data_IF_543555449896
#
_entry.id   IF_543555449896
#
_cell.length_a   1.000
_cell.length_b   1.000
_cell.length_c   1.000
_cell.angle_alpha   90.00
_cell.angle_beta   90.00
_cell.angle_gamma   90.00
#
_symmetry.space_group_name_H-M   'P 1'
#
loop_
_entity.id
_entity.type
_entity.pdbx_description
1 polymer ?
#
# COMPACT_ATOMS: atom_id res chain seq x y z
N UNK A 1 -15.31 1.60 10.84
CA UNK A 1 -14.20 1.83 10.58
C UNK A 1 -13.85 3.44 10.37
N UNK A 2 -14.34 4.63 10.78
CA UNK A 2 -14.32 6.00 10.61
C UNK A 2 -13.40 6.50 10.55
N UNK A 3 -12.70 6.60 11.64
CA UNK A 3 -11.08 7.67 12.12
C UNK A 3 -10.62 7.85 11.40
N UNK A 4 -9.76 6.82 11.29
CA UNK A 4 -8.24 7.09 9.91
C UNK A 4 -8.53 6.92 9.23
N UNK A 5 -9.44 6.33 8.33
CA UNK A 5 -9.73 6.47 7.13
C UNK A 5 -10.59 8.14 6.90
N UNK A 6 -10.81 9.04 7.41
CA UNK A 6 -10.73 10.01 7.77
C UNK A 6 -9.93 10.77 7.87
N UNK A 7 -9.17 10.97 8.75
CA UNK A 7 -7.66 11.43 8.50
C UNK A 7 -6.79 10.91 7.65
N UNK A 8 -6.56 9.78 7.01
CA UNK A 8 -5.80 9.98 5.78
C UNK A 8 -6.71 11.00 4.80
N UNK A 9 -7.93 10.68 4.20
CA UNK A 9 -8.56 11.93 3.29
C UNK A 9 -7.52 13.28 3.35
N UNK A 10 -8.04 13.80 4.87
CA UNK A 10 -7.55 15.52 5.42
C UNK A 10 -5.97 15.29 4.83
N UNK A 11 -4.98 14.11 5.18
CA UNK A 11 -3.48 14.07 4.78
C UNK A 11 -3.13 14.68 3.25
N UNK A 12 -4.39 13.18 2.39
CA UNK A 12 -3.83 13.31 1.54
C UNK A 12 -5.16 13.47 0.44
N UNK A 13 -5.64 14.64 0.19
CA UNK A 13 -6.71 15.31 -0.38
C UNK A 13 -6.73 14.74 -1.41
N UNK A 14 -5.97 14.66 -2.09
CA UNK A 14 -5.98 14.47 -3.50
C UNK A 14 -5.69 12.64 -3.95
N UNK A 15 -5.80 11.64 -2.97
CA UNK A 15 -5.81 10.38 -2.88
C UNK A 15 -6.79 10.45 -2.24
N UNK A 16 -8.08 9.94 -2.85
CA UNK A 16 -8.99 9.19 -2.43
C UNK A 16 -9.62 7.98 -2.37
N UNK A 17 -8.79 7.02 -2.43
CA UNK A 17 -8.36 5.39 -2.24
C UNK A 17 -7.00 5.17 -2.07
N UNK A 18 -7.13 3.95 -0.97
CA UNK A 18 -6.00 3.05 -0.31
C UNK A 18 -5.94 2.05 -1.07
N UNK A 19 -4.18 1.78 -1.45
CA UNK A 19 -4.10 0.32 -1.88
C UNK A 19 -4.21 -1.30 -0.99
N UNK A 20 -4.28 -0.78 0.50
CA UNK A 20 -4.36 -2.01 1.57
C UNK A 20 -4.49 -0.99 2.40
N UNK A 21 -5.79 -1.47 3.26
CA UNK A 21 -5.99 -1.25 4.60
C UNK A 21 -6.05 -2.62 5.59
N UNK A 22 -4.95 -2.59 6.85
CA UNK A 22 -5.20 -3.73 7.83
C UNK A 22 -5.80 -3.34 9.22
N UNK A 23 -6.65 -3.23 9.69
CA UNK A 23 -7.20 -3.11 11.09
C UNK A 23 -6.62 -4.32 12.07
N UNK A 24 -5.58 -4.13 13.12
CA UNK A 24 -5.50 -5.06 13.83
C UNK A 24 -6.31 -5.13 15.31
N UNK A 25 -6.90 -6.09 15.52
CA UNK A 25 -7.77 -6.22 16.64
C UNK A 25 -6.82 -7.25 17.94
N UNK A 26 -7.21 -6.48 19.33
CA UNK A 26 -6.71 -7.35 20.33
C UNK A 26 -7.14 -8.57 20.52
N UNK A 27 -8.11 -9.53 20.21
CA UNK A 27 -8.83 -10.48 20.38
C UNK A 27 -10.10 -10.72 20.35
N UNK A 28 -10.61 -11.43 19.49
CA UNK A 28 -12.35 -11.73 20.22
C UNK A 28 -12.56 -13.21 20.93
N UNK A 29 -13.76 -12.92 21.57
CA UNK A 29 -14.30 -14.29 21.58
C UNK A 29 -15.39 -14.98 20.43
N UNK A 30 -15.29 -16.09 20.10
CA UNK A 30 -16.24 -16.17 19.02
C UNK A 30 -17.70 -16.62 19.70
N UNK A 31 -18.24 -15.60 19.04
CA UNK A 31 -19.77 -15.89 19.95
C UNK A 31 -20.39 -17.40 19.48
N UNK A 32 -20.98 -17.55 20.37
CA UNK A 32 -21.66 -18.93 20.52
C UNK A 32 -22.88 -18.77 19.38
N UNK A 33 -23.22 -19.16 18.59
CA UNK A 33 -24.54 -18.51 18.27
C UNK A 33 -25.35 -19.82 18.74
N UNK A 34 -26.28 -19.10 19.32
CA UNK A 34 -26.99 -20.31 19.98
C UNK A 34 -27.13 -20.52 21.56
N UNK A 35 -27.29 -19.92 22.73
CA UNK A 35 -27.68 -20.14 23.82
C UNK A 35 -28.35 -18.79 24.56
N UNK A 36 -29.62 -18.02 24.74
CA UNK A 36 -29.85 -17.60 25.91
C UNK A 36 -29.45 -16.03 25.88
N UNK A 37 -30.70 -15.57 26.40
CA UNK A 37 -31.38 -14.20 26.68
C UNK A 37 -29.71 -13.89 27.62
N UNK A 38 -28.92 -12.79 27.48
CA UNK A 38 -27.41 -12.45 27.94
C UNK A 38 -27.70 -12.67 29.41
N UNK A 39 -27.06 -13.11 30.28
CA UNK A 39 -26.98 -13.62 31.72
C UNK A 39 -27.26 -12.33 32.66
N UNK A 40 -28.07 -11.64 32.77
CA UNK A 40 -28.76 -10.31 33.66
C UNK A 40 -27.54 -9.95 34.04
N UNK A 41 -26.75 -8.62 33.91
CA UNK A 41 -25.68 -7.96 34.20
C UNK A 41 -25.94 -8.23 35.57
N UNK A 42 -25.41 -8.64 36.58
CA UNK A 42 -24.95 -8.20 37.71
C UNK A 42 -23.94 -7.07 37.90
N UNK A 43 -24.87 -5.94 38.63
CA UNK A 43 -23.51 -4.55 38.54
C UNK A 43 -22.82 -5.00 40.00
N UNK A 44 -21.40 -4.97 39.80
CA UNK A 44 -21.09 -4.93 41.16
C UNK A 44 -20.77 -3.72 42.05
N UNK A 45 -20.98 -3.92 43.34
CA UNK A 45 -20.71 -2.54 44.05
C UNK A 45 -19.83 -2.14 43.75
N UNK A 46 -19.34 -0.76 43.36
CA UNK A 46 -18.62 -0.32 43.09
C UNK A 46 -18.71 1.86 43.36
N UNK A 47 -17.67 2.38 43.23
CA UNK A 47 -18.07 4.14 43.14
C UNK A 47 -18.07 4.48 42.37
N UNK A 48 -19.16 5.74 42.23
CA UNK A 48 -19.63 5.98 41.02
C UNK A 48 -18.79 6.51 39.37
N UNK A 49 -17.81 7.33 39.45
CA UNK A 49 -16.53 7.08 38.67
C UNK A 49 -16.10 6.01 37.85
N UNK A 50 -15.90 5.26 38.20
CA UNK A 50 -15.69 3.47 37.86
C UNK A 50 -16.73 2.72 37.56
N UNK A 51 -17.85 3.39 37.47
CA UNK A 51 -19.16 2.35 37.06
C UNK A 51 -19.04 3.43 35.77
N UNK A 52 -19.02 4.65 35.51
CA UNK A 52 -19.41 5.18 34.15
C UNK A 52 -18.32 4.73 33.57
N UNK A 53 -17.24 4.32 33.65
CA UNK A 53 -15.78 4.30 32.90
C UNK A 53 -16.42 2.98 32.66
N UNK A 54 -16.62 2.48 33.61
CA UNK A 54 -16.98 0.65 33.22
C UNK A 54 -18.04 0.84 32.46
N UNK A 55 -18.68 0.97 32.13
CA UNK A 55 -20.21 0.98 31.60
C UNK A 55 -20.00 1.82 30.14
N UNK A 56 -19.06 2.69 29.55
CA UNK A 56 -18.76 3.73 28.72
C UNK A 56 -17.63 2.21 27.67
N UNK A 57 -17.03 1.60 28.51
CA UNK A 57 -16.05 0.64 28.25
C UNK A 57 -16.23 -0.31 27.14
N UNK A 58 -17.20 -0.56 28.36
CA UNK A 58 -18.57 -2.20 27.88
C UNK A 58 -19.64 -1.93 27.17
N UNK A 59 -19.88 -0.28 26.58
CA UNK A 59 -20.61 0.11 25.46
C UNK A 59 -20.39 -0.75 24.06
N UNK A 60 -21.23 -1.77 23.13
CA UNK A 60 -21.37 -1.99 21.97
C UNK A 60 -20.40 -0.93 21.07
N UNK A 61 -20.75 0.34 21.06
CA UNK A 61 -19.61 1.59 20.63
C UNK A 61 -18.33 1.69 20.92
N UNK A 62 -17.85 0.55 21.80
CA UNK A 62 -16.45 0.45 22.02
C UNK A 62 -15.82 -1.21 21.47
N UNK A 63 -16.82 -1.71 21.03
CA UNK A 63 -16.76 -2.88 20.12
C UNK A 63 -15.71 -2.83 18.99
N UNK A 64 -14.76 -2.82 19.06
CA UNK A 64 -13.78 -2.78 17.69
C UNK A 64 -14.23 -3.79 16.54
N UNK A 65 -14.37 -4.90 17.01
CA UNK A 65 -14.89 -5.91 16.15
C UNK A 65 -16.30 -4.84 15.26
N UNK A 66 -17.72 -5.02 16.03
CA UNK A 66 -18.41 -4.71 15.99
C UNK A 66 -18.64 -3.19 14.53
N UNK A 67 -17.60 -2.43 15.13
CA UNK A 67 -17.22 -0.99 14.54
C UNK A 67 -16.55 -1.15 13.19
N UNK A 68 -16.12 -2.14 12.66
CA UNK A 68 -15.08 -2.85 11.91
C UNK A 68 -16.16 -3.52 10.70
N UNK A 69 -17.28 -4.29 11.55
CA UNK A 69 -18.15 -5.08 10.46
C UNK A 69 -18.99 -4.08 9.93
N UNK A 70 -19.71 -2.84 10.94
CA UNK A 70 -20.32 -2.00 10.20
C UNK A 70 -19.56 -1.20 9.43
N UNK A 71 -18.69 -0.66 9.79
CA UNK A 71 -17.50 -0.18 8.38
C UNK A 71 -17.11 -1.16 6.98
N UNK A 72 -17.03 -2.25 7.09
CA UNK A 72 -17.30 -3.17 5.78
C UNK A 72 -18.46 -3.04 5.37
N UNK A 73 -19.44 -3.02 5.67
CA UNK A 73 -20.79 -3.00 5.12
C UNK A 73 -20.13 -1.90 4.10
N UNK A 74 -19.88 -0.64 4.29
CA UNK A 74 -19.92 0.76 3.44
C UNK A 74 -19.09 0.67 2.75
N UNK A 75 -17.86 -0.99 2.39
CA UNK A 75 -16.61 -0.19 1.39
C UNK A 75 -16.77 -0.72 0.74
N UNK A 76 -17.12 -0.37 -0.67
CA UNK A 76 -16.85 -0.78 -1.79
C UNK A 76 -16.58 -1.73 -2.90
N UNK A 77 -17.25 -2.48 -3.28
CA UNK A 77 -16.83 -3.81 -3.65
C UNK A 77 -15.57 -4.14 -4.09
N UNK A 78 -14.92 -3.58 -4.93
CA UNK A 78 -13.52 -3.58 -5.70
C UNK A 78 -12.09 -3.00 -4.97
N UNK A 79 -13.19 -2.57 -2.88
CA UNK A 79 -11.83 -2.74 -2.13
C UNK A 79 -11.63 -3.34 -0.64
N UNK A 80 -13.07 -4.02 -1.48
CA UNK A 80 -13.01 -5.15 -0.23
C UNK A 80 -12.12 -6.44 -0.03
N UNK A 81 -11.59 -6.64 -0.95
CA UNK A 81 -10.55 -7.90 -0.86
C UNK A 81 -9.25 -7.08 -0.44
N UNK A 82 -9.16 -5.86 -0.62
CA UNK A 82 -7.78 -4.75 -0.18
C UNK A 82 -8.30 -4.43 1.47
N UNK A 83 -9.51 -4.57 2.25
CA UNK A 83 -9.35 -4.55 3.75
C UNK A 83 -9.88 -5.82 4.58
N UNK A 84 -8.46 -5.93 4.99
CA UNK A 84 -7.88 -7.27 5.88
C UNK A 84 -8.16 -6.77 7.44
N UNK A 85 -8.89 -7.66 8.10
CA UNK A 85 -8.62 -8.04 9.70
C UNK A 85 -8.03 -8.75 10.38
N UNK A 86 -7.05 -8.46 10.82
CA UNK A 86 -6.05 -8.94 11.94
C UNK A 86 -6.54 -9.24 13.10
N UNK A 87 -7.25 -10.56 13.79
CA UNK A 87 -7.45 -10.45 14.67
C UNK A 87 -7.55 -12.13 15.26
N UNK A 88 -7.34 -11.98 16.41
CA UNK A 88 -7.44 -13.56 16.83
C UNK A 88 -8.66 -14.21 17.73
N UNK A 89 -9.14 -15.12 17.82
CA UNK A 89 -9.95 -15.86 18.53
C UNK A 89 -9.10 -16.10 19.46
N UNK A 90 -9.87 -15.87 20.82
CA UNK A 90 -9.75 -16.22 22.46
C UNK A 90 -10.31 -17.38 22.96
N UNK A 91 -9.72 -18.20 23.72
CA UNK A 91 -10.61 -19.35 24.01
C UNK A 91 -11.17 -18.59 25.54
N UNK A 92 -12.41 -18.64 26.02
CA UNK A 92 -12.88 -18.04 27.55
C UNK A 92 -13.24 -16.79 26.99
N UNK A 93 -13.23 -16.28 28.41
CA UNK A 93 -13.36 -14.68 28.11
C UNK A 93 -12.47 -14.26 27.95
N UNK A 94 -12.58 -12.90 27.65
CA UNK A 94 -11.77 -11.92 27.07
C UNK A 94 -11.07 -11.47 28.37
N UNK A 95 -9.54 -10.91 29.03
CA UNK A 95 -9.35 -10.92 30.20
C UNK A 95 -9.52 -8.98 30.04
N UNK A 96 -9.86 -8.34 30.87
CA UNK A 96 -9.78 -6.87 31.61
C UNK A 96 -8.95 -6.33 31.13
N UNK A 97 -8.86 -4.99 30.56
CA UNK A 97 -8.11 -4.37 29.88
C UNK A 97 -6.56 -4.05 31.08
N UNK A 98 -7.26 -4.01 32.01
CA UNK A 98 -5.95 -3.62 33.01
C UNK A 98 -5.44 -5.25 34.01
N UNK A 99 -5.60 -6.23 33.07
CA UNK A 99 -5.19 -7.43 33.76
C UNK A 99 -3.79 -8.00 33.43
N UNK A 100 -2.62 -7.22 34.03
CA UNK A 100 -1.40 -7.26 33.88
C UNK A 100 -1.03 -8.89 34.19
N UNK A 101 -1.62 -10.18 34.70
CA UNK A 101 -1.51 -11.27 34.76
C UNK A 101 -1.60 -12.47 33.76
N UNK A 102 -2.36 -11.96 32.46
CA UNK A 102 -2.32 -12.52 31.87
C UNK A 102 -1.73 -12.21 30.17
N UNK A 103 -0.67 -11.03 30.69
CA UNK A 103 -0.20 -10.59 29.44
C UNK A 103 0.94 -12.09 28.77
N UNK A 104 1.53 -12.74 29.75
CA UNK A 104 2.72 -13.97 29.60
C UNK A 104 1.64 -14.66 28.83
N UNK A 105 0.66 -15.04 29.15
CA UNK A 105 -0.27 -16.32 28.41
C UNK A 105 -0.83 -15.66 26.88
N UNK A 106 -1.04 -13.92 26.82
CA UNK A 106 -1.42 -13.69 25.34
C UNK A 106 -0.56 -13.24 24.41
N UNK A 107 0.60 -13.12 25.19
CA UNK A 107 1.96 -13.66 24.38
C UNK A 107 2.38 -14.32 24.02
N UNK A 108 2.45 -15.74 24.94
CA UNK A 108 2.52 -16.66 24.15
C UNK A 108 1.43 -17.33 22.95
N UNK A 109 0.13 -16.58 22.48
CA UNK A 109 -0.42 -17.38 21.98
C UNK A 109 0.35 -17.33 20.30
N UNK A 110 0.17 -18.40 19.50
CA UNK A 110 0.69 -18.68 18.31
C UNK A 110 0.08 -17.68 17.74
N UNK A 111 0.33 -16.44 17.19
CA UNK A 111 -0.36 -15.58 16.01
C UNK A 111 0.34 -15.86 14.47
N UNK A 112 -0.55 -16.48 13.49
CA UNK A 112 0.01 -16.48 12.45
C UNK A 112 -0.90 -15.82 11.35
N UNK A 113 0.25 -15.04 10.74
CA UNK A 113 -0.07 -14.02 9.28
C UNK A 113 -1.07 -14.82 8.14
N UNK A 114 -2.30 -13.90 7.94
CA UNK A 114 -2.82 -14.87 7.14
C UNK A 114 -1.98 -14.72 5.42
N UNK A 115 -1.62 -16.06 4.82
CA UNK A 115 -1.59 -15.83 3.52
C UNK A 115 -1.80 -14.47 2.27
N UNK A 116 -2.72 -14.34 2.75
CA UNK A 116 -4.00 -13.64 1.75
C UNK A 116 -3.58 -11.96 2.27
N UNK A 117 -2.91 -11.50 3.46
CA UNK A 117 -2.50 -10.29 4.17
C UNK A 117 -0.59 -10.48 2.88
N UNK A 118 -0.22 -11.22 3.29
CA UNK A 118 1.16 -11.41 2.86
C UNK A 118 1.09 -11.19 1.24
N UNK A 119 0.37 -11.79 0.48
CA UNK A 119 0.04 -11.64 -0.52
C UNK A 119 -0.39 -10.10 -1.28
N UNK A 120 -1.10 -9.82 -0.71
CA UNK A 120 -1.55 -8.12 -0.48
C UNK A 120 -0.37 -7.36 -0.13
N UNK A 121 0.35 -7.27 0.73
CA UNK A 121 1.33 -6.32 1.45
C UNK A 121 2.55 -6.29 -0.18
N UNK A 122 2.89 -7.82 -0.49
CA UNK A 122 3.63 -7.55 -1.28
C UNK A 122 3.50 -7.10 -2.92
N UNK A 123 2.11 -7.28 -3.11
CA UNK A 123 1.58 -6.83 -4.65
C UNK A 123 1.82 -4.96 -4.69
N UNK A 124 1.03 -4.78 -3.06
CA UNK A 124 1.48 -3.09 -2.81
C UNK A 124 3.01 -2.78 -3.26
N UNK A 125 3.74 -3.54 -2.79
CA UNK A 125 5.11 -3.32 -2.84
C UNK A 125 5.57 -2.71 -4.77
N UNK A 126 4.89 -3.07 -5.51
CA UNK A 126 4.48 -2.76 -6.86
C UNK A 126 4.00 -1.31 -7.19
N UNK A 127 4.64 -1.09 -8.24
CA UNK A 127 3.86 0.37 -8.89
C UNK A 127 3.95 0.62 -10.29
N UNK A 128 3.26 1.51 -10.93
CA UNK A 128 3.24 1.67 -12.18
C UNK A 128 3.23 2.72 -12.68
N UNK A 129 4.07 3.15 -13.83
CA UNK A 129 4.80 4.46 -14.26
C UNK A 129 4.91 4.23 -15.69
N UNK A 130 4.49 5.59 -16.18
CA UNK A 130 5.02 5.93 -17.74
C UNK A 130 5.86 6.44 -17.91
N UNK A 131 6.72 5.62 -19.19
CA UNK A 131 8.11 5.90 -19.53
C UNK A 131 7.73 6.89 -20.72
N UNK A 132 6.62 7.21 -21.06
CA UNK A 132 6.35 7.58 -22.58
C UNK A 132 4.98 8.43 -22.44
N UNK A 133 4.40 9.87 -23.09
CA UNK A 133 3.66 9.60 -23.70
C UNK A 133 2.89 8.42 -24.56
N UNK A 134 1.33 8.59 -23.99
CA UNK A 134 0.51 7.50 -24.78
C UNK A 134 1.16 7.63 -26.40
N UNK A 135 0.98 6.59 -27.70
CA UNK A 135 1.23 6.86 -28.56
C UNK A 135 -0.16 6.40 -28.91
N UNK A 136 -0.56 6.69 -30.41
CA UNK A 136 -1.97 6.35 -30.83
C UNK A 136 -1.55 5.18 -31.80
N UNK A 137 -1.45 4.38 -32.01
CA UNK A 137 -1.35 2.92 -33.23
C UNK A 137 -2.75 2.56 -33.45
N UNK A 138 -3.03 1.88 -34.63
CA UNK A 138 -3.85 0.51 -34.93
C UNK A 138 -5.65 1.10 -34.15
N UNK A 139 -5.46 2.08 -33.54
CA UNK A 139 -7.04 2.23 -33.12
C UNK A 139 -7.22 2.53 -31.92
N UNK A 140 -5.86 1.91 -31.23
CA UNK A 140 -5.65 2.13 -29.94
C UNK A 140 -4.39 3.11 -29.05
N UNK A 141 -4.77 3.25 -27.86
CA UNK A 141 -3.33 4.29 -27.62
C UNK A 141 -2.78 2.55 -27.25
N UNK A 142 -1.13 2.94 -27.43
CA UNK A 142 0.04 2.14 -27.19
C UNK A 142 0.59 2.79 -25.81
N UNK A 143 0.96 2.23 -25.08
CA UNK A 143 1.57 2.47 -23.50
C UNK A 143 2.60 2.20 -23.32
N UNK A 144 3.81 3.37 -23.17
CA UNK A 144 4.93 2.08 -22.28
C UNK A 144 5.44 2.65 -20.95
N UNK A 145 5.70 1.78 -20.11
CA UNK A 145 6.03 2.19 -18.86
C UNK A 145 6.58 1.16 -18.14
N UNK A 146 6.71 1.19 -16.81
CA UNK A 146 7.93 0.80 -15.84
C UNK A 146 6.67 -0.05 -14.53
N UNK A 147 6.99 -1.15 -14.51
CA UNK A 147 6.53 -2.09 -12.94
C UNK A 147 7.59 -1.48 -11.84
N UNK A 148 7.52 -0.76 -11.39
CA UNK A 148 8.82 -0.64 -10.14
C UNK A 148 8.23 -0.90 -9.19
N UNK A 149 9.47 -1.03 -8.03
CA UNK A 149 9.15 -1.67 -6.34
C UNK A 149 9.60 -0.42 -5.75
N UNK A 150 8.44 0.02 -4.66
CA UNK A 150 8.95 1.23 -3.64
C UNK A 150 9.79 0.69 -2.20
N UNK A 151 10.63 -0.44 -2.83
CA UNK A 151 11.30 -0.37 -1.51
C UNK A 151 12.88 -0.65 -2.19
N UNK A 152 13.65 -0.52 -0.49
CA UNK A 152 14.82 -0.53 -1.42
C UNK A 152 15.45 -2.30 -1.31
N UNK A 153 15.18 -3.25 -0.86
CA UNK A 153 15.36 -4.53 -0.88
C UNK A 153 14.73 -5.14 -1.55
N UNK A 154 14.49 -5.03 -3.13
CA UNK A 154 13.37 -5.23 -4.36
C UNK A 154 13.81 -6.87 -4.65
N UNK A 155 15.05 -6.99 -4.60
CA UNK A 155 15.54 -8.20 -4.63
C UNK A 155 14.64 -9.48 -3.96
N UNK A 156 14.45 -9.22 -2.68
CA UNK A 156 14.09 -9.81 -1.48
C UNK A 156 12.55 -10.19 -1.91
N UNK A 157 11.81 -8.80 -2.00
CA UNK A 157 10.42 -9.01 -2.38
C UNK A 157 10.33 -10.10 -3.32
N UNK A 158 10.65 -9.79 -4.31
CA UNK A 158 10.92 -11.01 -5.71
C UNK A 158 11.10 -12.20 -5.38
N UNK A 159 12.14 -12.50 -4.66
CA UNK A 159 11.97 -14.23 -4.06
C UNK A 159 11.04 -14.48 -3.35
N UNK A 160 10.29 -13.66 -2.34
CA UNK A 160 9.41 -13.39 -1.85
C UNK A 160 8.18 -13.76 -2.40
N UNK A 161 8.05 -12.77 -3.46
CA UNK A 161 6.83 -13.05 -4.67
C UNK A 161 7.06 -14.13 -5.22
N UNK A 162 8.17 -14.98 -5.76
CA UNK A 162 8.00 -15.80 -6.41
C UNK A 162 7.84 -17.52 -5.25
N UNK A 163 7.76 -17.40 -4.29
CA UNK A 163 7.23 -18.31 -3.05
C UNK A 163 5.46 -18.21 -2.90
N UNK A 164 5.38 -16.99 -2.94
CA UNK A 164 3.79 -16.52 -2.27
C UNK A 164 3.25 -16.83 -3.77
N UNK A 165 3.73 -16.09 -5.24
CA UNK A 165 3.07 -16.63 -5.99
C UNK A 165 4.08 -17.43 -7.17
N UNK A 166 3.86 -18.78 -7.35
CA UNK A 166 4.39 -19.57 -7.89
C UNK A 166 3.89 -19.28 -9.54
N UNK A 167 5.19 -18.87 -10.30
CA UNK A 167 5.10 -18.54 -11.86
C UNK A 167 4.62 -16.93 -11.64
N UNK A 168 4.60 -16.49 -10.62
CA UNK A 168 4.57 -15.10 -10.89
C UNK A 168 4.64 -13.97 -12.07
N UNK A 169 3.53 -13.39 -12.76
CA UNK A 169 3.45 -12.70 -13.63
C UNK A 169 2.94 -11.17 -13.68
N UNK A 170 3.42 -10.58 -14.26
CA UNK A 170 2.14 -9.33 -14.18
C UNK A 170 0.79 -9.48 -14.99
N UNK A 171 0.07 -8.66 -15.00
CA UNK A 171 -1.09 -9.34 -15.96
C UNK A 171 -1.78 -7.83 -15.95
N UNK A 172 -2.29 -7.18 -16.99
CA UNK A 172 -3.52 -6.84 -17.18
C UNK A 172 -4.72 -6.79 -16.38
N UNK A 173 -5.88 -5.80 -16.18
CA UNK A 173 -6.94 -6.40 -16.01
C UNK A 173 -8.01 -7.23 -16.92
N UNK A 174 -7.31 -7.05 -17.95
CA UNK A 174 -8.00 -8.03 -19.01
C UNK A 174 -7.09 -9.47 -19.63
N UNK A 175 -6.80 -9.96 -18.90
CA UNK A 175 -5.75 -11.29 -18.75
C UNK A 175 -4.58 -11.47 -19.22
N UNK A 176 -4.17 -10.40 -20.41
CA UNK A 176 -3.30 -9.97 -20.81
C UNK A 176 -1.60 -10.16 -20.02
N UNK A 177 -0.92 -10.85 -20.10
CA UNK A 177 0.34 -11.13 -19.99
C UNK A 177 1.51 -9.74 -20.38
N UNK A 178 1.80 -8.92 -18.65
CA UNK A 178 2.96 -8.15 -19.16
C UNK A 178 4.04 -8.67 -18.61
N UNK A 179 4.58 -9.96 -18.87
CA UNK A 179 5.86 -10.90 -18.63
C UNK A 179 5.95 -11.24 -16.96
N UNK A 180 6.95 -11.88 -16.60
CA UNK A 180 7.50 -13.21 -15.30
C UNK A 180 7.98 -11.79 -14.20
N UNK A 181 8.13 -11.94 -13.59
CA UNK A 181 8.61 -10.81 -12.26
C UNK A 181 9.91 -10.86 -12.35
N UNK A 182 10.23 -12.27 -12.10
CA UNK A 182 11.57 -12.51 -12.15
C UNK A 182 12.32 -11.98 -13.25
N UNK A 183 12.08 -11.82 -14.71
CA UNK A 183 12.23 -10.83 -16.02
C UNK A 183 11.94 -9.56 -15.97
N UNK A 184 13.52 -8.74 -14.92
CA UNK A 184 13.29 -7.36 -14.69
C UNK A 184 14.42 -7.20 -15.29
N UNK A 185 14.10 -5.41 -15.90
CA UNK A 185 15.40 -4.62 -16.50
C UNK A 185 16.30 -4.20 -15.48
N UNK A 186 16.20 -4.77 -14.20
CA UNK A 186 16.67 -3.92 -13.08
C UNK A 186 17.72 -4.02 -13.45
N UNK A 187 18.92 -3.78 -11.87
CA UNK A 187 20.11 -3.60 -11.56
C UNK A 187 20.64 -4.62 -11.00
N UNK A 188 21.24 -5.89 -10.65
CA UNK A 188 22.10 -7.18 -9.37
C UNK A 188 22.25 -6.34 -8.75
N UNK A 189 23.64 -5.31 -8.81
CA UNK A 189 24.53 -4.71 -8.20
C UNK A 189 23.66 -3.77 -6.99
N UNK A 190 22.49 -2.90 -7.38
CA UNK A 190 22.22 -2.22 -6.60
C UNK A 190 20.85 -2.57 -5.93
N UNK A 191 20.38 -3.76 -6.35
CA UNK A 191 19.12 -4.39 -6.51
C UNK A 191 17.74 -2.82 -6.96
N UNK A 192 18.22 -2.40 -7.91
CA UNK A 192 17.05 -1.59 -8.31
C UNK A 192 16.04 -2.33 -8.93
N UNK A 193 14.94 -2.78 -8.95
CA UNK A 193 14.06 -3.27 -9.50
C UNK A 193 13.41 -2.46 -10.69
N UNK A 194 13.36 -3.04 -11.71
CA UNK A 194 12.53 -2.53 -12.87
C UNK A 194 11.59 -3.21 -13.77
N UNK A 195 10.44 -3.48 -14.42
CA UNK A 195 9.85 -4.48 -15.75
C UNK A 195 9.37 -3.31 -16.63
N UNK A 196 9.98 -3.28 -17.91
CA UNK A 196 9.28 -2.96 -18.67
C UNK A 196 8.39 -3.36 -19.54
N UNK A 197 7.19 -2.45 -19.68
CA UNK A 197 6.11 -3.64 -19.72
C UNK A 197 5.57 -2.20 -20.90
N UNK A 198 4.39 -3.08 -21.92
CA UNK A 198 3.90 -2.58 -22.98
C UNK A 198 2.54 -2.67 -23.16
N UNK A 199 1.16 -1.83 -23.25
CA UNK A 199 -0.28 -2.42 -23.12
C UNK A 199 -0.86 -1.18 -23.99
N UNK A 200 -2.05 -2.34 -24.31
CA UNK A 200 -2.89 -1.28 -25.04
C UNK A 200 -4.41 -1.01 -24.56
N UNK A 201 -4.54 0.43 -24.89
CA UNK A 201 -6.25 0.70 -24.18
C UNK A 201 -6.90 1.23 -25.70
N UNK A 202 -8.39 1.20 -25.66
CA UNK A 202 -8.80 1.64 -26.48
C UNK A 202 -8.87 3.08 -25.93
N UNK A 203 -9.08 3.45 -24.98
CA UNK A 203 -9.13 4.70 -24.72
C UNK A 203 -8.20 5.38 -23.61
N UNK A 204 -8.04 6.93 -22.92
CA UNK A 204 -6.92 7.12 -22.53
C UNK A 204 -8.21 7.39 -20.37
N UNK A 205 -9.39 7.68 -21.20
CA UNK A 205 -10.33 7.67 -20.06
C UNK A 205 -11.00 5.67 -19.18
N UNK A 206 -10.44 4.70 -19.98
CA UNK A 206 -10.65 3.59 -19.35
C UNK A 206 -10.05 3.32 -18.25
N UNK A 207 -10.80 2.83 -17.12
CA UNK A 207 -9.99 1.99 -15.89
C UNK A 207 -9.12 0.86 -16.09
N UNK A 208 -7.82 0.48 -15.77
CA UNK A 208 -6.91 -0.28 -16.03
C UNK A 208 -6.54 -0.30 -14.66
N UNK A 209 -6.38 -1.72 -14.46
CA UNK A 209 -5.73 -2.53 -13.74
C UNK A 209 -4.29 -2.84 -14.24
N UNK A 210 -3.24 -3.04 -13.10
CA UNK A 210 -2.40 -3.83 -13.66
C UNK A 210 -1.95 -4.77 -12.24
N UNK A 211 -1.85 -6.29 -12.17
CA UNK A 211 -1.87 -6.96 -11.28
C UNK A 211 -0.91 -7.58 -11.04
N UNK A 212 -0.65 -8.66 -9.90
CA UNK A 212 0.39 -9.49 -9.60
C UNK A 212 -0.09 -10.92 -9.80
N UNK A 213 -0.05 -12.27 -10.57
CA UNK A 213 -0.90 -13.03 -10.63
C UNK A 213 0.15 -14.15 -10.85
N UNK A 214 -0.63 -15.37 -10.09
CA UNK A 214 -0.16 -16.77 -10.63
C UNK A 214 -1.20 -17.60 -10.73
N UNK A 215 -1.13 -18.65 -11.31
CA UNK A 215 -2.23 -19.33 -11.62
C UNK A 215 -3.46 -19.56 -11.21
N UNK A 216 -3.66 -19.50 -9.72
CA UNK A 216 -4.44 -19.76 -8.82
C UNK A 216 -4.80 -18.55 -8.21
N UNK A 217 -4.16 -17.28 -8.27
CA UNK A 217 -4.82 -16.19 -7.65
C UNK A 217 -3.90 -14.91 -8.34
N UNK A 218 -4.83 -13.62 -7.90
CA UNK A 218 -4.77 -12.30 -8.64
C UNK A 218 -4.82 -11.22 -7.30
N UNK A 219 -3.60 -10.15 -7.52
CA UNK A 219 -4.01 -9.13 -6.81
C UNK A 219 -3.04 -7.72 -7.58
N UNK A 220 -3.86 -6.80 -7.43
CA UNK A 220 -4.12 -5.51 -8.23
C UNK A 220 -2.31 -5.14 -7.24
N UNK A 221 -1.85 -4.42 -8.11
CA UNK A 221 -0.50 -4.11 -7.51
C UNK A 221 -1.16 -2.63 -6.88
N UNK A 222 -0.20 -1.88 -6.27
CA UNK A 222 -0.13 -0.62 -5.65
C UNK A 222 -0.33 0.69 -6.72
N UNK A 223 -1.64 1.52 -6.67
CA UNK A 223 -2.09 3.11 -7.24
C UNK A 223 -3.36 2.21 -8.42
N UNK A 224 -3.64 0.89 -8.47
CA UNK A 224 -4.77 0.68 -9.47
C UNK A 224 -6.33 -0.02 -8.63
N UNK A 225 -7.24 0.64 -8.70
CA UNK A 225 -7.24 0.83 -10.47
C UNK A 225 -7.54 2.06 -10.87
N UNK A 226 -6.81 2.19 -12.11
CA UNK A 226 -6.43 3.86 -12.14
C UNK A 226 -6.97 3.86 -13.87
N UNK A 227 -7.44 5.22 -14.05
CA UNK A 227 -7.24 5.51 -15.89
C UNK A 227 -5.91 6.40 -16.12
N UNK A 228 -5.72 6.36 -17.81
CA UNK A 228 -4.42 6.82 -17.98
C UNK A 228 -4.04 8.41 -17.90
N UNK A 229 -5.02 9.24 -17.87
CA UNK A 229 -5.34 10.44 -17.35
C UNK A 229 -5.34 10.32 -15.88
N UNK A 230 -5.52 9.47 -14.86
CA UNK A 230 -5.02 9.96 -13.56
C UNK A 230 -3.52 9.59 -13.54
N UNK A 231 -2.82 8.60 -14.31
CA UNK A 231 -1.46 8.49 -14.10
C UNK A 231 -0.80 9.35 -14.68
N UNK A 232 -0.99 10.24 -16.11
CA UNK A 232 -0.32 11.17 -16.35
C UNK A 232 -0.61 12.58 -15.45
N UNK A 233 -1.69 12.55 -14.92
CA UNK A 233 -1.62 14.01 -13.62
C UNK A 233 -1.27 13.31 -12.66
N UNK A 234 -0.91 12.36 -12.18
CA UNK A 234 0.03 12.01 -11.28
C UNK A 234 1.05 11.87 -10.92
N UNK A 235 1.86 11.76 -12.30
CA UNK A 235 2.89 11.89 -12.96
C UNK A 235 3.36 13.52 -13.02
N UNK A 236 2.74 14.22 -13.10
CA UNK A 236 3.02 15.69 -13.15
C UNK A 236 2.82 15.73 -15.02
N UNK A 237 2.52 14.82 -15.95
CA UNK A 237 3.35 14.85 -16.71
C UNK A 237 2.89 16.08 -18.14
N UNK A 238 1.77 17.45 -17.58
CA UNK A 238 1.62 18.02 -17.92
C UNK A 238 1.78 19.51 -17.09
N UNK A 239 2.68 19.58 -16.19
CA UNK A 239 3.46 20.47 -15.24
C UNK A 239 4.25 21.39 -16.23
N UNK A 240 3.38 22.40 -16.98
CA UNK A 240 4.47 23.44 -17.67
C UNK A 240 5.93 24.15 -17.18
N UNK A 241 5.18 23.97 -15.82
CA UNK A 241 6.38 25.09 -14.72
C UNK A 241 7.02 24.42 -13.80
N UNK A 242 6.79 23.61 -14.20
CA UNK A 242 7.88 22.16 -13.50
C UNK A 242 7.32 21.55 -12.17
N UNK A 243 8.00 21.02 -11.42
CA UNK A 243 7.37 19.95 -10.61
C UNK A 243 8.12 21.09 -9.18
N UNK A 244 6.84 20.72 -8.23
CA UNK A 244 6.90 21.39 -6.91
C UNK A 244 8.20 20.56 -5.98
N UNK A 245 8.92 19.45 -6.52
CA UNK A 245 10.10 19.03 -6.13
C UNK A 245 11.03 19.37 -6.38
N UNK A 246 11.03 21.02 -7.49
CA UNK A 246 12.18 21.66 -8.22
C UNK A 246 12.85 20.90 -8.71
N UNK A 247 12.95 19.65 -9.39
CA UNK A 247 13.31 18.97 -9.59
C UNK A 247 13.53 19.15 -11.42
N UNK A 248 14.81 19.11 -12.25
CA UNK A 248 15.00 19.74 -13.26
C UNK A 248 14.64 17.94 -14.03
N UNK A 249 14.04 17.15 -13.65
CA UNK A 249 13.51 15.87 -14.32
C UNK A 249 12.40 16.62 -15.27
N UNK A 250 12.22 17.15 -16.43
CA UNK A 250 11.51 16.79 -17.58
C UNK A 250 10.63 15.18 -17.57
N UNK A 251 9.12 15.45 -17.16
CA UNK A 251 8.95 13.74 -17.74
C UNK A 251 8.60 13.46 -19.23
N UNK A 252 9.28 12.24 -19.35
CA UNK A 252 8.84 11.42 -18.39
C UNK A 252 10.19 11.19 -17.92
N UNK A 253 10.22 10.67 -16.27
CA UNK A 253 11.27 11.09 -15.28
C UNK A 253 12.67 9.35 -15.62
N UNK A 254 13.87 10.09 -15.62
CA UNK A 254 14.89 8.91 -16.40
C UNK A 254 15.15 8.55 -15.14
N UNK A 255 14.47 7.05 -15.10
CA UNK A 255 14.82 6.23 -14.25
C UNK A 255 16.43 5.60 -14.53
N UNK A 256 16.94 5.81 -13.47
CA UNK A 256 18.54 5.07 -14.02
C UNK A 256 18.70 4.31 -12.46
N UNK A 257 19.49 3.48 -12.57
CA UNK A 257 20.01 2.74 -11.16
C UNK A 257 21.13 3.52 -10.57
N UNK A 258 21.19 3.02 -8.93
CA UNK A 258 21.89 3.80 -8.23
C UNK A 258 23.10 3.64 -8.13
N UNK A 259 23.58 2.60 -8.91
CA UNK A 259 25.05 2.61 -9.37
C UNK A 259 26.35 3.98 -9.47
N UNK A 260 25.00 4.79 -10.88
CA UNK A 260 25.68 5.55 -11.44
C UNK A 260 25.81 7.06 -10.43
N UNK A 261 25.16 7.03 -9.86
CA UNK A 261 25.95 7.76 -8.37
C UNK A 261 26.71 7.39 -7.38
N UNK A 262 27.47 6.60 -7.40
CA UNK A 262 28.49 6.32 -6.92
C UNK A 262 29.93 6.37 -7.01
N UNK A 263 29.76 7.27 -8.45
CA UNK A 263 31.00 8.19 -8.83
C UNK A 263 30.70 9.55 -8.43
N UNK A 264 31.49 10.05 -7.54
CA UNK A 264 31.17 10.90 -6.84
C UNK A 264 32.01 11.95 -7.90
N UNK A 265 31.53 12.73 -8.19
CA UNK A 265 32.21 13.93 -8.93
C UNK A 265 33.07 14.37 -7.64
N UNK A 266 34.56 14.38 -7.90
CA UNK A 266 35.45 15.13 -7.65
C UNK A 266 35.46 16.54 -8.19
N UNK A 267 34.42 17.39 -7.75
CA UNK A 267 34.33 18.82 -8.44
C UNK A 267 35.46 19.60 -7.56
N UNK A 268 36.84 19.16 -8.67
CA UNK A 268 38.07 19.90 -8.20
C UNK A 268 37.14 21.52 -8.53
N UNK A 269 37.16 22.18 -7.39
CA UNK A 269 36.86 23.44 -7.23
C UNK A 269 38.72 24.39 -7.43
N UNK A 270 38.74 24.61 -7.99
CA UNK A 270 39.80 25.03 -9.01
C UNK A 270 39.37 26.76 -8.53
N UNK A 271 40.13 27.37 -7.31
CA UNK A 271 40.29 28.48 -6.99
C UNK A 271 40.38 29.46 -7.82
N UNK A 272 39.67 30.27 -8.39
CA UNK A 272 39.89 31.43 -9.37
C UNK A 272 40.77 32.32 -8.67
N UNK A 273 41.62 32.32 -9.53
CA UNK A 273 43.15 33.28 -8.88
C UNK A 273 42.33 35.15 -8.59
N UNK A 274 42.54 35.84 -7.47
CA UNK A 274 42.36 36.59 -7.20
C UNK A 274 42.40 37.52 -8.02
N UNK A 275 41.83 37.85 -8.97
CA UNK A 275 41.46 39.14 -9.79
C UNK A 275 41.59 40.53 -9.22
N UNK A 276 43.03 41.10 -9.46
CA UNK A 276 43.05 42.29 -8.91
C UNK A 276 41.83 43.08 -9.25
N UNK A 277 40.77 44.09 -7.92
CA UNK A 277 39.95 44.58 -8.66
C UNK A 277 40.77 46.34 -8.86
N UNK A 278 40.37 46.73 -10.21
CA UNK A 278 40.45 47.74 -10.76
C UNK A 278 39.71 48.98 -10.21
N UNK A 279 40.09 49.67 -9.45
CA UNK A 279 39.37 50.49 -8.92
C UNK A 279 39.21 51.49 -10.36
N UNK A 280 37.96 52.13 -10.28
CA UNK A 280 37.63 52.67 -11.48
C UNK A 280 37.76 54.34 -10.61
N UNK A 281 38.81 55.04 -10.79
CA UNK A 281 38.67 56.65 -11.27
C UNK A 281 37.70 57.21 -12.01
#
# INVERSE_FOLDING_TARGET
MGIAQEECRVIWPSRRTHDLLVSVGTGYTPGTEGAGDPPGRRFPAGWGPARLWRAYNSSPCMDGMEAYREGRVHVPSSLRSNTIRLDHALDGDLPRLDDVGKLEELAALPFTVPDELVRAVLATCFFFELDAPPSRADGQYRLHGSILCARTQSRRIVDRVLVEFPGARFCSGRGHSLGRVDDDDGCLLCGYYRKQVTLSVPSLDEEITIALASPAQQRPIGGFPKTIRQLLHDQQAEAVFGRPDHQDHRWPPRRSCYCVTMTKRRVHFVEPAPQRKKRRL
#
